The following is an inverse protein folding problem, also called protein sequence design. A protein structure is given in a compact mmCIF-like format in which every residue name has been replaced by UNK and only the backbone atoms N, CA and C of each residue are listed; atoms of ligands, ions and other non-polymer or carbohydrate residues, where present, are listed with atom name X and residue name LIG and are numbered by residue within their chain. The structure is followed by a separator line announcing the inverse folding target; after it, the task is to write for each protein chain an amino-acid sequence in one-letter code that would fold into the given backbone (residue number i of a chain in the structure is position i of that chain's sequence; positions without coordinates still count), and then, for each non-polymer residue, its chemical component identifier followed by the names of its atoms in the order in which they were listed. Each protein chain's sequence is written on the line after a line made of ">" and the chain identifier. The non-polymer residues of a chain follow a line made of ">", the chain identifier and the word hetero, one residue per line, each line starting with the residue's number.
data_IF_750958284492
#
_entry.id   IF_750958284492
#
_cell.length_a   1.000
_cell.length_b   1.000
_cell.length_c   1.000
_cell.angle_alpha   90.00
_cell.angle_beta   90.00
_cell.angle_gamma   90.00
#
_symmetry.space_group_name_H-M   'P 1'
#
loop_
_entity.id
_entity.type
_entity.pdbx_description
1 polymer ?
#
# COMPACT_ATOMS: atom_id res chain seq x y z
N UNK A 1 16.44 10.80 -3.42
CA UNK A 1 15.60 9.64 -3.76
C UNK A 1 14.03 9.93 -3.88
N UNK A 2 13.03 8.80 -4.72
CA UNK A 2 11.73 9.00 -4.82
C UNK A 2 11.54 8.14 -4.14
N UNK A 3 10.35 8.65 -3.32
CA UNK A 3 9.29 7.52 -2.66
C UNK A 3 9.12 6.30 -2.97
N UNK A 4 9.09 5.75 -4.71
CA UNK A 4 9.23 4.37 -4.85
C UNK A 4 10.46 3.57 -4.81
N UNK A 5 11.38 4.09 -4.81
CA UNK A 5 12.56 3.86 -5.05
C UNK A 5 12.70 3.44 -2.99
N UNK A 6 12.37 4.26 -2.35
CA UNK A 6 12.67 3.80 -1.12
C UNK A 6 11.64 2.76 -0.81
N UNK A 7 10.65 2.71 -0.88
CA UNK A 7 9.48 1.74 -0.60
C UNK A 7 10.72 0.30 -1.21
N UNK A 8 10.87 0.37 -2.59
CA UNK A 8 11.19 -0.72 -2.93
C UNK A 8 12.55 -2.08 -2.14
N UNK A 9 13.34 -0.43 -1.50
CA UNK A 9 14.40 -0.52 -0.81
C UNK A 9 13.93 -0.74 0.76
N UNK A 10 12.72 -0.97 1.26
CA UNK A 10 12.26 -1.44 2.39
C UNK A 10 11.47 -2.53 2.10
N UNK A 11 11.29 -2.82 0.97
CA UNK A 11 9.93 -3.36 0.75
C UNK A 11 9.74 -5.33 1.54
N UNK A 12 11.34 -5.83 2.44
CA UNK A 12 11.45 -6.85 2.64
C UNK A 12 10.79 -6.34 4.58
N UNK A 13 11.25 -5.66 4.81
CA UNK A 13 10.53 -4.93 6.23
C UNK A 13 8.94 -4.55 6.27
N UNK A 14 8.28 -4.13 4.75
CA UNK A 14 7.18 -3.63 4.81
C UNK A 14 6.23 -5.11 4.59
N UNK A 15 6.85 -6.26 3.95
CA UNK A 15 6.58 -7.72 3.45
C UNK A 15 6.26 -8.12 5.42
N UNK A 16 7.37 -7.63 6.14
CA UNK A 16 7.07 -8.61 7.06
C UNK A 16 6.18 -7.79 8.02
N UNK A 17 5.97 -6.53 8.09
CA UNK A 17 4.77 -5.99 8.53
C UNK A 17 3.59 -6.61 7.88
N UNK A 18 3.28 -6.65 7.06
CA UNK A 18 2.07 -6.87 6.17
C UNK A 18 2.12 -8.13 6.30
N UNK A 19 2.93 -9.18 6.59
CA UNK A 19 2.33 -10.92 7.45
C UNK A 19 1.88 -10.58 8.44
N UNK A 20 2.36 -9.70 9.53
CA UNK A 20 1.60 -9.69 10.70
C UNK A 20 0.03 -9.18 10.81
N UNK A 21 -0.31 -8.78 9.66
CA UNK A 21 -1.50 -8.29 9.12
C UNK A 21 -2.57 -9.19 8.41
N UNK A 22 -1.78 -10.17 8.34
CA UNK A 22 -3.01 -11.04 7.33
C UNK A 22 -2.33 -10.81 5.83
N UNK A 23 -1.85 -9.79 5.74
CA UNK A 23 -1.59 -9.57 3.68
C UNK A 23 -0.08 -10.72 3.09
N UNK A 24 -0.94 -10.52 2.19
CA UNK A 24 0.28 -11.84 1.17
C UNK A 24 0.87 -10.57 -0.04
N UNK A 25 0.27 -9.65 -0.37
CA UNK A 25 0.92 -8.55 -1.73
C UNK A 25 0.52 -7.12 -0.95
N UNK A 26 1.41 -6.73 -1.50
CA UNK A 26 1.86 -5.24 -1.08
C UNK A 26 1.89 -3.99 -2.59
N UNK A 27 0.88 -3.27 -3.33
CA UNK A 27 0.51 -3.11 -4.12
C UNK A 27 1.00 -1.48 -3.96
N UNK A 28 2.06 -0.26 -4.40
CA UNK A 28 1.88 1.14 -4.92
C UNK A 28 0.97 1.55 -6.02
N UNK A 29 0.56 2.64 -5.78
CA UNK A 29 -0.28 2.54 -6.12
C UNK A 29 -0.58 4.43 -5.93
N UNK A 30 -1.03 5.41 -7.28
CA UNK A 30 -1.31 6.95 -7.35
C UNK A 30 -0.24 7.30 -7.80
N UNK A 31 0.17 8.92 -7.27
CA UNK A 31 1.34 9.22 -7.64
C UNK A 31 2.71 8.87 -7.23
N UNK A 32 2.76 8.26 -6.09
CA UNK A 32 3.86 7.41 -5.90
C UNK A 32 4.42 6.36 -6.91
N UNK A 33 3.24 6.06 -7.43
CA UNK A 33 3.82 5.22 -8.49
C UNK A 33 4.20 5.50 -9.70
N UNK A 34 3.69 6.47 -10.46
CA UNK A 34 3.65 7.46 -11.23
C UNK A 34 4.83 8.29 -11.02
N UNK A 35 5.33 8.22 -9.96
CA UNK A 35 6.92 9.09 -9.51
C UNK A 35 6.59 10.57 -9.58
N UNK A 36 4.93 11.08 -9.08
CA UNK A 36 4.75 11.72 -9.21
C UNK A 36 4.58 12.89 -7.93
N UNK A 37 5.05 12.22 -7.09
CA UNK A 37 4.36 12.40 -5.44
C UNK A 37 5.49 14.13 -5.46
N UNK A 38 5.05 14.65 -4.16
CA UNK A 38 5.80 15.56 -3.61
C UNK A 38 6.57 15.28 -2.41
N UNK A 39 7.20 16.22 -1.39
CA UNK A 39 7.67 15.90 -0.22
C UNK A 39 6.06 15.78 1.01
N UNK A 40 5.10 16.44 0.49
CA UNK A 40 3.68 16.58 1.06
C UNK A 40 2.86 15.05 0.72
N UNK A 41 3.38 14.35 0.01
CA UNK A 41 2.10 13.55 -0.83
C UNK A 41 2.31 12.40 0.30
N UNK A 42 0.71 11.93 0.48
CA UNK A 42 0.53 10.61 1.19
C UNK A 42 1.37 9.29 0.39
N UNK A 43 1.29 7.93 0.80
CA UNK A 43 1.95 6.93 0.23
C UNK A 43 0.29 5.81 -0.11
N UNK A 44 -0.07 6.02 -1.42
CA UNK A 44 -1.22 5.27 -1.51
C UNK A 44 -0.64 3.68 -1.31
N UNK A 45 -1.60 2.63 -0.59
CA UNK A 45 -0.96 1.16 -1.15
C UNK A 45 -2.45 0.33 -1.34
N UNK A 46 -2.53 -0.60 -2.03
CA UNK A 46 -3.26 -1.75 -2.06
C UNK A 46 -2.93 -2.94 -1.70
N UNK A 47 -3.39 -3.55 -0.64
CA UNK A 47 -2.37 -5.17 0.03
C UNK A 47 -3.81 -5.86 -0.25
N UNK A 48 -3.15 -7.21 -0.77
CA UNK A 48 -4.01 -8.39 -0.69
C UNK A 48 -3.98 -8.90 0.72
N UNK A 49 -5.54 -9.34 1.28
CA UNK A 49 -5.49 -9.92 2.26
C UNK A 49 -5.98 -11.19 2.52
N UNK A 50 -5.80 -11.74 3.52
CA UNK A 50 -6.01 -13.51 3.42
C UNK A 50 -7.48 -13.43 3.69
N UNK A 51 -8.56 -14.68 3.27
CA UNK A 51 -9.19 -14.42 3.26
C UNK A 51 -10.26 -14.23 4.86
N UNK A 52 -9.35 -14.75 5.46
CA UNK A 52 -9.86 -14.78 6.96
C UNK A 52 -9.32 -13.58 7.88
N UNK A 53 -8.69 -12.19 7.28
CA UNK A 53 -8.64 -11.04 7.54
C UNK A 53 -10.04 -10.40 8.30
N UNK A 54 -9.12 -9.32 8.94
CA UNK A 54 -10.24 -8.57 9.52
C UNK A 54 -10.26 -6.89 9.40
N UNK A 55 -11.47 -6.09 9.25
CA UNK A 55 -11.06 -4.67 9.18
C UNK A 55 -9.99 -4.73 10.51
N UNK A 56 -9.68 -4.85 11.31
CA UNK A 56 -8.39 -5.04 12.41
C UNK A 56 -7.09 -5.20 11.59
N UNK A 57 -7.05 -5.56 11.10
CA UNK A 57 -5.97 -6.13 10.16
C UNK A 57 -5.75 -4.87 9.36
N UNK A 58 -6.19 -4.45 8.41
CA UNK A 58 -6.54 -3.51 7.44
C UNK A 58 -5.74 -2.12 8.22
N UNK A 59 -6.75 -1.90 9.46
CA UNK A 59 -6.22 -0.87 10.16
C UNK A 59 -4.73 -0.53 10.83
N UNK A 60 -4.59 -2.25 11.63
CA UNK A 60 -3.17 -2.43 12.11
C UNK A 60 -1.84 -2.36 10.56
N UNK A 61 -1.75 -2.87 9.94
CA UNK A 61 -1.18 -2.32 8.91
C UNK A 61 -1.37 -1.15 8.52
N UNK A 62 -2.16 -0.52 7.88
CA UNK A 62 -2.32 1.17 8.05
C UNK A 62 -1.11 2.04 9.14
N UNK A 63 -1.45 1.30 10.32
CA UNK A 63 -1.00 2.15 11.51
C UNK A 63 0.02 1.69 11.60
N UNK A 64 0.49 0.32 10.93
CA UNK A 64 2.29 0.16 11.90
C UNK A 64 3.09 0.72 10.41
N UNK A 65 2.87 0.70 9.19
CA UNK A 65 3.38 1.14 8.21
C UNK A 65 3.33 2.75 7.97
N UNK A 66 2.75 3.48 8.82
CA UNK A 66 2.73 4.71 9.10
C UNK A 66 3.57 5.51 9.83
N UNK A 67 3.96 4.48 10.91
CA UNK A 67 5.10 4.39 12.21
C UNK A 67 6.57 4.14 11.58
N UNK A 68 6.56 2.94 10.66
CA UNK A 68 7.60 2.65 10.07
C UNK A 68 8.11 3.75 8.88
N UNK A 69 7.15 4.10 8.14
CA UNK A 69 7.64 4.98 6.98
C UNK A 69 7.60 6.45 7.07
N UNK A 70 7.24 6.84 8.34
CA UNK A 70 7.15 8.37 9.27
C UNK A 70 6.21 9.73 8.34
N UNK A 71 5.52 8.95 7.40
CA UNK A 71 4.46 9.79 6.62
C UNK A 71 3.27 9.17 7.01
N UNK A 72 2.25 9.98 6.43
CA UNK A 72 0.71 9.70 6.25
C UNK A 72 0.65 8.36 4.89
N UNK A 73 -0.01 6.92 5.12
CA UNK A 73 -0.29 6.35 4.52
C UNK A 73 -1.77 6.18 4.12
N UNK A 74 -2.21 6.00 2.98
CA UNK A 74 -3.69 5.34 2.65
C UNK A 74 -3.32 3.96 1.90
N UNK A 75 -4.30 3.36 2.81
CA UNK A 75 -4.42 1.53 2.58
C UNK A 75 -5.81 0.71 2.16
N UNK A 76 -5.91 0.73 1.31
CA UNK A 76 -7.11 -0.13 0.54
C UNK A 76 -7.16 -1.64 0.53
N UNK A 77 -8.04 -2.44 0.91
CA UNK A 77 -7.92 -3.86 0.40
C UNK A 77 -8.02 -4.01 -1.08
N UNK A 78 -7.33 -4.72 -1.51
CA UNK A 78 -6.98 -5.29 -2.97
C UNK A 78 -9.03 -5.75 -3.02
N UNK A 79 -9.23 -5.97 -2.30
CA UNK A 79 -11.15 -7.00 -2.38
C UNK A 79 -12.25 -5.79 -2.43
N UNK A 80 -11.56 -4.60 -1.98
CA UNK A 80 -12.43 -3.16 -2.25
C UNK A 80 -12.22 -2.68 -3.71
N UNK A 81 -11.63 -2.53 -4.41
CA UNK A 81 -11.31 -2.90 -5.56
C UNK A 81 -12.76 -3.20 -6.71
N UNK A 82 -13.50 -2.15 -7.84
CA UNK A 82 -14.48 -2.94 -7.70
C UNK A 82 -14.41 -2.75 -9.32
N UNK A 83 -15.51 -3.26 -10.42
CA UNK A 83 -14.98 -2.81 -11.50
C UNK A 83 -15.38 -1.83 -12.45
N UNK A 84 -15.39 -0.74 -11.26
CA UNK A 84 -15.24 0.66 -11.57
C UNK A 84 -14.26 1.57 -12.18
N UNK A 85 -14.48 2.98 -12.60
CA UNK A 85 -13.67 4.21 -13.00
C UNK A 85 -12.26 3.77 -12.48
N UNK A 86 -12.46 4.30 -11.21
CA UNK A 86 -11.68 4.53 -10.50
C UNK A 86 -10.80 3.13 -9.95
N UNK A 87 -11.18 1.56 -10.21
CA UNK A 87 -10.58 0.72 -9.65
C UNK A 87 -9.75 0.72 -10.88
N UNK A 88 -10.05 0.85 -12.47
CA UNK A 88 -9.56 0.74 -13.15
C UNK A 88 -8.43 0.89 -13.54
N UNK A 89 -8.54 2.78 -12.54
CA UNK A 89 -7.17 3.39 -13.00
C UNK A 89 -6.14 3.37 -11.99
N UNK A 90 -6.26 3.01 -10.39
CA UNK A 90 -5.62 2.25 -9.48
C UNK A 90 -4.96 0.94 -10.20
N UNK A 91 -5.85 0.10 -10.93
CA UNK A 91 -5.36 -1.22 -11.59
C UNK A 91 -3.84 -0.93 -12.51
N UNK A 92 -3.86 -0.05 -13.03
CA UNK A 92 -3.38 0.24 -14.22
C UNK A 92 -2.18 1.01 -13.64
N UNK A 93 -2.33 2.10 -12.78
CA UNK A 93 -1.16 2.79 -12.09
C UNK A 93 -0.84 1.65 -10.99
N UNK A 94 -0.82 0.39 -10.23
CA UNK A 94 -0.69 -0.31 -9.15
C UNK A 94 1.04 -1.04 -9.35
N UNK A 95 2.09 -0.90 -8.83
CA UNK A 95 3.11 -1.68 -8.66
C UNK A 95 3.31 -2.49 -7.55
N UNK A 96 3.89 -3.71 -7.95
CA UNK A 96 3.81 -4.86 -6.91
C UNK A 96 5.47 -4.77 -6.27
N UNK A 97 4.99 -4.63 -4.54
CA UNK A 97 6.83 -4.21 -3.86
C UNK A 97 7.11 -5.42 -4.26
#
# INVERSE_FOLDING_TARGET
>A
MCQLDRLHSLRREIYEIAKKHKADKVYVFGSCARKEETPDSDIDFVAEFAPHSSLFDIGGLQYDLQKFLGCTVDLIPEDSLTDDAFAADARKDMILL
#
